data_IF_966023250481
#
_entry.id   IF_966023250481
#
_cell.length_a   1.000
_cell.length_b   1.000
_cell.length_c   1.000
_cell.angle_alpha   90.00
_cell.angle_beta   90.00
_cell.angle_gamma   90.00
#
_symmetry.space_group_name_H-M   'P 1'
#
loop_
_entity.id
_entity.type
_entity.pdbx_description
1 polymer ?
#
# COMPACT_ATOMS: atom_id res chain seq x y z
N UNK A 1 27.00 33.11 6.59
CA UNK A 1 26.18 33.07 5.32
C UNK A 1 27.26 33.28 4.10
N UNK A 2 28.33 34.32 4.26
CA UNK A 2 29.62 34.10 3.25
C UNK A 2 30.36 33.09 2.97
N UNK A 3 30.69 31.85 4.29
CA UNK A 3 31.71 30.70 4.04
C UNK A 3 30.62 29.75 3.92
N UNK A 4 29.51 29.53 4.27
CA UNK A 4 28.08 28.46 3.40
C UNK A 4 28.27 28.82 1.80
N UNK A 5 28.44 29.79 1.41
CA UNK A 5 28.33 30.06 -0.67
C UNK A 5 29.24 29.99 -0.93
N UNK A 6 30.81 30.23 -0.30
CA UNK A 6 31.90 29.55 -0.52
C UNK A 6 31.94 28.18 -0.50
N UNK A 7 31.75 27.11 0.19
CA UNK A 7 31.97 25.88 0.65
C UNK A 7 30.87 25.00 -0.78
N UNK A 8 29.63 25.69 -0.96
CA UNK A 8 28.39 25.37 -1.87
C UNK A 8 29.14 25.64 -3.59
N UNK A 9 30.42 26.87 -3.38
CA UNK A 9 30.73 27.00 -5.23
C UNK A 9 31.79 25.85 -5.16
N UNK A 10 32.76 25.44 -4.09
CA UNK A 10 33.57 24.77 -4.10
C UNK A 10 33.34 23.44 -3.81
N UNK A 11 32.28 22.46 -3.21
CA UNK A 11 31.36 21.46 -3.60
C UNK A 11 31.25 21.64 -5.50
N UNK A 12 30.48 22.75 -5.71
CA UNK A 12 30.20 22.37 -7.48
C UNK A 12 30.90 21.96 -7.90
N UNK A 13 32.33 22.67 -7.59
CA UNK A 13 33.19 22.90 -8.77
C UNK A 13 33.86 21.78 -8.82
N UNK A 14 34.10 21.29 -7.85
CA UNK A 14 34.63 19.97 -7.16
C UNK A 14 33.79 18.20 -8.22
N UNK A 15 32.24 18.62 -7.81
CA UNK A 15 31.72 18.05 -8.75
C UNK A 15 31.90 17.68 -10.30
N UNK A 16 31.96 19.46 -10.85
CA UNK A 16 32.47 19.06 -12.47
C UNK A 16 33.92 18.75 -12.07
N UNK A 17 34.64 18.72 -11.27
CA UNK A 17 36.31 18.18 -11.90
C UNK A 17 36.38 17.00 -11.76
N UNK A 18 35.21 15.99 -11.51
CA UNK A 18 35.24 14.38 -10.95
C UNK A 18 33.91 13.60 -11.78
N UNK A 19 33.51 14.13 -12.91
CA UNK A 19 32.06 14.18 -13.92
C UNK A 19 32.16 12.55 -13.66
N UNK A 20 33.01 11.61 -13.59
CA UNK A 20 32.77 10.16 -13.53
C UNK A 20 32.32 9.87 -11.98
N UNK A 21 32.90 10.07 -11.08
CA UNK A 21 32.15 9.51 -9.68
C UNK A 21 31.07 10.64 -9.61
N UNK A 22 30.76 11.72 -10.06
CA UNK A 22 29.54 12.43 -10.08
C UNK A 22 28.58 12.18 -10.18
N UNK A 23 28.57 11.23 -11.91
CA UNK A 23 27.62 10.28 -12.66
C UNK A 23 27.40 8.88 -11.58
N UNK A 24 28.12 8.24 -10.87
CA UNK A 24 27.93 7.16 -10.31
C UNK A 24 27.17 7.22 -9.24
N UNK A 25 27.61 8.19 -8.71
CA UNK A 25 26.78 8.74 -7.23
C UNK A 25 25.20 9.29 -7.23
N UNK A 26 25.23 9.82 -8.34
CA UNK A 26 24.05 10.42 -9.19
C UNK A 26 23.12 9.31 -9.14
N UNK A 27 23.14 8.36 -9.90
CA UNK A 27 22.53 7.44 -10.74
C UNK A 27 22.40 6.39 -9.43
N UNK A 28 23.37 6.08 -8.49
CA UNK A 28 23.37 4.98 -7.57
C UNK A 28 22.40 5.77 -6.30
N UNK A 29 22.12 6.83 -6.03
CA UNK A 29 21.47 7.51 -5.11
C UNK A 29 19.96 7.83 -6.02
N UNK A 30 19.84 8.31 -7.14
CA UNK A 30 18.67 8.26 -7.98
C UNK A 30 17.94 7.08 -8.27
N UNK A 31 18.58 5.90 -7.92
CA UNK A 31 17.71 5.02 -8.25
C UNK A 31 17.53 4.13 -6.98
N UNK A 32 17.70 4.22 -6.03
CA UNK A 32 17.86 4.50 -4.95
C UNK A 32 16.34 4.87 -4.12
N UNK A 33 16.53 6.01 -3.85
CA UNK A 33 15.58 7.26 -3.68
C UNK A 33 13.92 7.36 -4.18
N UNK A 34 14.61 6.66 -5.74
CA UNK A 34 13.51 6.57 -6.63
C UNK A 34 12.87 5.40 -6.66
N UNK A 35 13.29 4.21 -6.14
CA UNK A 35 13.20 2.64 -6.01
C UNK A 35 11.81 3.06 -4.81
N UNK A 36 12.59 3.60 -3.67
CA UNK A 36 11.83 3.26 -2.33
C UNK A 36 11.16 4.12 -2.61
N UNK A 37 10.88 5.49 -3.22
CA UNK A 37 9.65 6.51 -3.78
C UNK A 37 8.38 5.91 -4.02
N UNK A 38 8.51 4.32 -5.47
CA UNK A 38 7.71 4.16 -5.99
C UNK A 38 7.27 3.33 -5.28
N UNK A 39 7.99 2.14 -4.39
CA UNK A 39 7.41 1.55 -3.45
C UNK A 39 6.28 1.46 -2.35
N UNK A 40 7.18 2.98 -1.44
CA UNK A 40 6.35 3.45 -0.77
C UNK A 40 5.00 4.26 -1.49
N UNK A 41 5.00 4.50 -2.16
CA UNK A 41 3.56 5.20 -2.91
C UNK A 41 2.76 4.01 -3.05
N UNK A 42 3.06 2.87 -3.68
CA UNK A 42 2.08 1.82 -3.69
C UNK A 42 2.09 1.10 -2.21
N UNK A 43 2.78 1.03 -1.35
CA UNK A 43 2.14 0.58 0.41
C UNK A 43 1.73 1.71 1.15
N UNK A 44 1.69 2.50 0.45
CA UNK A 44 1.14 3.73 1.14
C UNK A 44 -0.86 3.81 -0.01
N UNK A 45 -0.91 3.47 -0.57
CA UNK A 45 -1.69 3.70 -1.38
C UNK A 45 -2.82 2.15 -1.10
N UNK A 46 -2.06 1.10 -0.78
CA UNK A 46 -2.68 0.07 -0.67
C UNK A 46 -2.81 -0.85 0.71
N UNK A 47 -2.23 0.03 1.56
CA UNK A 47 -1.69 -0.52 3.08
C UNK A 47 -2.05 0.23 4.21
N UNK A 48 -1.95 1.45 3.82
CA UNK A 48 -1.99 2.40 4.79
C UNK A 48 -3.22 3.61 4.57
N UNK A 49 -3.34 3.57 3.31
CA UNK A 49 -5.09 4.88 2.98
C UNK A 49 -6.14 3.68 3.42
N UNK A 50 -6.79 4.69 4.57
CA UNK A 50 -7.94 4.05 4.71
C UNK A 50 -8.94 3.87 3.64
N UNK A 51 -9.54 2.75 3.60
CA UNK A 51 -10.68 3.24 2.40
C UNK A 51 -11.79 3.76 2.61
N UNK A 52 -12.26 4.38 1.59
CA UNK A 52 -13.10 5.87 1.60
C UNK A 52 -14.59 4.92 1.77
N UNK A 53 -14.57 4.94 2.55
CA UNK A 53 -16.15 4.40 3.20
C UNK A 53 -16.42 4.90 4.63
N UNK A 54 -17.56 4.75 4.87
CA UNK A 54 -17.63 5.28 6.32
C UNK A 54 -17.94 4.11 7.54
N UNK A 55 -17.16 3.69 8.36
CA UNK A 55 -16.79 3.05 9.25
C UNK A 55 -16.20 1.97 8.35
N UNK A 56 -15.09 1.65 7.98
CA UNK A 56 -14.96 0.73 6.92
C UNK A 56 -14.60 -0.71 7.48
N UNK A 57 -14.34 -0.61 8.99
CA UNK A 57 -13.84 -1.85 9.74
C UNK A 57 -15.40 -2.77 9.74
N UNK A 58 -16.77 -2.14 9.81
CA UNK A 58 -17.76 -2.21 9.74
C UNK A 58 -18.36 -3.05 8.81
N UNK A 59 -17.43 -3.04 7.65
CA UNK A 59 -17.59 -3.37 6.07
C UNK A 59 -16.97 -4.90 6.07
N UNK A 60 -17.57 -5.61 5.25
CA UNK A 60 -17.42 -6.91 5.09
C UNK A 60 -17.77 -7.10 3.81
N UNK A 61 -16.91 -8.02 3.06
CA UNK A 61 -17.73 -9.24 1.59
C UNK A 61 -17.82 -10.73 2.11
N UNK A 62 -18.75 -11.02 1.66
CA UNK A 62 -19.29 -12.10 2.24
C UNK A 62 -19.26 -13.10 0.63
N UNK A 63 -19.24 -14.33 1.11
CA UNK A 63 -18.74 -15.41 0.00
C UNK A 63 -19.50 -16.57 0.95
N UNK A 64 -20.15 -17.47 -0.33
CA UNK A 64 -20.23 -19.02 -0.36
C UNK A 64 -19.37 -19.73 -0.13
N UNK A 65 -19.22 -20.49 0.76
CA UNK A 65 -18.00 -21.75 0.84
C UNK A 65 -18.20 -23.08 0.73
N UNK A 66 -17.70 -24.02 0.55
CA UNK A 66 -17.92 -25.57 0.38
C UNK A 66 -16.58 -25.76 1.01
N UNK A 67 -16.47 -26.31 2.25
CA UNK A 67 -15.58 -26.73 3.21
C UNK A 67 -14.63 -28.19 2.68
N UNK A 68 -15.52 -29.24 2.12
CA UNK A 68 -15.17 -30.22 1.30
C UNK A 68 -14.06 -30.07 -0.06
N UNK A 69 -14.32 -29.32 -0.37
CA UNK A 69 -13.59 -28.75 -1.40
C UNK A 69 -12.43 -27.76 -1.82
N UNK A 70 -12.76 -27.02 -0.33
CA UNK A 70 -11.44 -26.01 -0.07
C UNK A 70 -11.94 -24.95 -1.01
N UNK A 71 -13.43 -24.82 -1.39
CA UNK A 71 -13.86 -23.60 -1.97
C UNK A 71 -14.54 -22.60 -0.91
N UNK A 72 -13.24 -21.69 -0.78
CA UNK A 72 -13.72 -20.74 0.75
C UNK A 72 -14.20 -19.32 0.26
N UNK A 73 -14.36 -19.02 -1.28
CA UNK A 73 -14.68 -17.51 -1.36
C UNK A 73 -15.50 -17.83 -3.05
N UNK A 74 -16.24 -18.30 -2.64
CA UNK A 74 -17.20 -18.85 -4.33
C UNK A 74 -18.73 -17.41 -3.70
N UNK A 75 -18.82 -16.81 -4.95
CA UNK A 75 -19.35 -16.02 -5.24
C UNK A 75 -21.01 -15.92 -4.84
N UNK A 76 -22.32 -15.74 -4.04
CA UNK A 76 -23.31 -15.89 -3.50
C UNK A 76 -24.37 -16.39 -5.20
N UNK A 77 -25.13 -17.05 -4.96
CA UNK A 77 -26.46 -17.69 -5.94
C UNK A 77 -27.30 -16.57 -5.45
N UNK A 78 -28.24 -16.37 -6.34
CA UNK A 78 -29.43 -15.36 -6.45
C UNK A 78 -30.20 -15.99 -5.14
N UNK A 79 -30.39 -16.95 -5.06
CA UNK A 79 -31.59 -17.19 -3.88
C UNK A 79 -30.93 -17.44 -2.52
N UNK A 80 -30.31 -18.01 -2.57
CA UNK A 80 -29.50 -17.76 -1.29
C UNK A 80 -29.21 -16.35 -0.74
N UNK A 81 -28.88 -15.35 -1.54
CA UNK A 81 -28.46 -13.79 -0.83
C UNK A 81 -29.78 -13.30 -0.25
N UNK A 82 -31.26 -13.62 -1.05
CA UNK A 82 -32.38 -13.46 -0.10
C UNK A 82 -32.51 -13.65 1.15
N UNK A 83 -32.08 -15.10 0.93
CA UNK A 83 -32.75 -15.84 2.52
C UNK A 83 -31.47 -15.12 3.44
N UNK A 84 -30.15 -15.24 2.87
CA UNK A 84 -29.46 -14.60 4.12
C UNK A 84 -29.59 -13.11 4.37
N UNK A 85 -30.21 -12.37 3.64
CA UNK A 85 -30.74 -10.87 4.14
C UNK A 85 -32.16 -10.85 4.60
N UNK A 86 -33.00 -12.11 4.79
CA UNK A 86 -34.04 -12.44 5.32
C UNK A 86 -33.76 -12.68 6.60
N UNK A 87 -32.74 -14.03 6.71
CA UNK A 87 -32.57 -14.79 7.87
C UNK A 87 -31.36 -14.26 8.83
N UNK A 88 -30.42 -13.24 8.31
CA UNK A 88 -29.10 -13.04 9.39
C UNK A 88 -29.82 -11.77 10.20
N UNK A 89 -29.50 -11.60 11.83
CA UNK A 89 -29.51 -10.26 12.83
C UNK A 89 -28.53 -9.49 13.22
N UNK A 90 -27.11 -9.82 12.56
CA UNK A 90 -26.08 -9.40 12.70
C UNK A 90 -25.75 -8.38 11.90
N UNK A 91 -26.25 -7.87 10.74
CA UNK A 91 -26.18 -7.08 9.93
C UNK A 91 -27.30 -5.62 10.00
N UNK A 92 -26.19 -4.28 9.69
CA UNK A 92 -27.39 -3.29 9.45
C UNK A 92 -27.98 -3.36 8.02
N UNK A 93 -27.60 -3.42 6.78
CA UNK A 93 -27.94 -4.20 5.75
C UNK A 93 -26.85 -5.00 4.80
N UNK A 94 -27.42 -5.62 4.04
CA UNK A 94 -26.16 -6.37 3.11
C UNK A 94 -26.95 -6.18 1.70
N UNK A 95 -26.06 -5.97 0.76
CA UNK A 95 -25.91 -5.99 -0.42
C UNK A 95 -25.51 -6.61 -1.06
N UNK A 96 -26.17 -7.07 -2.74
CA UNK A 96 -25.75 -7.81 -3.87
C UNK A 96 -24.84 -6.65 -4.99
N UNK A 97 -24.49 -7.34 -5.82
CA UNK A 97 -24.03 -6.23 -6.95
C UNK A 97 -23.62 -7.84 -7.59
N UNK A 98 -24.11 -7.41 -9.34
CA UNK A 98 -23.05 -7.81 -10.32
C UNK A 98 -23.02 -6.87 -11.73
N UNK A 99 -22.06 -7.22 -12.40
CA UNK A 99 -21.91 -6.20 -13.53
C UNK A 99 -22.00 -6.75 -14.57
N UNK A 100 -23.06 -5.91 -15.87
CA UNK A 100 -23.57 -6.43 -16.86
C UNK A 100 -22.82 -4.96 -17.81
N UNK A 101 -24.16 -5.38 -19.18
CA UNK A 101 -24.04 -4.25 -19.65
C UNK A 101 -25.70 -4.02 -20.70
N UNK A 102 -25.49 -2.46 -20.80
CA UNK A 102 -26.78 -2.36 -21.37
C UNK A 102 -26.83 -1.47 -22.37
N UNK A 103 -27.81 -1.55 -23.72
CA UNK A 103 -27.92 -0.50 -24.73
C UNK A 103 -28.44 0.60 -24.38
N UNK A 104 -27.82 2.13 -24.41
CA UNK A 104 -28.95 3.13 -24.75
C UNK A 104 -29.50 3.14 -25.73
N UNK A 105 -30.44 3.77 -25.98
CA UNK A 105 -31.03 4.36 -27.27
C UNK A 105 -32.04 4.97 -27.33
N UNK A 106 -32.64 5.86 -28.06
CA UNK A 106 -32.87 7.21 -28.14
C UNK A 106 -32.78 7.90 -28.64
N UNK A 107 -31.16 8.22 -28.80
CA UNK A 107 -30.61 8.77 -29.47
C UNK A 107 -30.06 8.86 -30.67
N UNK A 108 -28.96 9.85 -31.64
CA UNK A 108 -28.78 9.75 -32.69
C UNK A 108 -27.47 8.28 -33.00
N UNK A 109 -27.23 8.02 -32.01
CA UNK A 109 -26.40 6.53 -31.65
C UNK A 109 -26.50 5.73 -31.11
N UNK A 110 -27.00 4.51 -30.84
CA UNK A 110 -26.88 3.81 -29.89
C UNK A 110 -25.07 3.55 -29.04
N UNK A 111 -25.50 3.28 -27.75
CA UNK A 111 -24.45 2.98 -26.52
C UNK A 111 -24.44 2.40 -26.51
N UNK A 112 -23.42 1.26 -25.59
CA UNK A 112 -23.36 0.12 -24.80
C UNK A 112 -22.75 0.90 -23.49
N UNK A 113 -23.61 0.76 -22.54
CA UNK A 113 -23.18 1.58 -20.78
C UNK A 113 -22.90 0.22 -20.24
N UNK A 114 -22.11 0.36 -19.12
CA UNK A 114 -21.35 -0.82 -18.18
C UNK A 114 -22.21 -0.16 -16.99
N UNK A 115 -22.72 -1.01 -16.73
CA UNK A 115 -24.25 -1.58 -15.64
C UNK A 115 -24.29 -1.73 -14.28
N UNK A 116 -24.33 -1.31 -12.94
CA UNK A 116 -24.15 -2.38 -11.95
C UNK A 116 -25.23 -2.52 -11.50
N UNK A 117 -25.66 -4.00 -11.80
CA UNK A 117 -27.38 -4.04 -11.17
C UNK A 117 -26.77 -4.40 -9.59
N UNK A 118 -27.25 -4.18 -8.87
CA UNK A 118 -27.34 -3.19 -7.17
C UNK A 118 -28.77 -3.95 -6.49
N UNK A 119 -28.53 -4.22 -5.78
CA UNK A 119 -29.33 -4.55 -4.98
C UNK A 119 -29.91 -3.28 -4.06
N UNK A 120 -31.21 -2.75 -3.17
CA UNK A 120 -31.16 -1.70 -2.76
C UNK A 120 -30.54 -1.57 -1.54
N UNK A 121 -29.73 -2.69 -0.55
CA UNK A 121 -29.13 -2.55 0.97
C UNK A 121 -27.70 -1.98 -0.07
N UNK A 122 -27.15 -1.80 -1.27
CA UNK A 122 -26.08 -1.52 -1.63
C UNK A 122 -25.55 -0.30 -1.21
N UNK A 123 -26.30 0.85 -1.82
CA UNK A 123 -25.84 1.79 -1.34
C UNK A 123 -25.78 2.28 -0.03
N UNK A 124 -26.71 1.84 0.97
CA UNK A 124 -26.52 1.90 2.10
C UNK A 124 -25.87 1.23 3.19
N UNK A 125 -24.96 0.16 2.35
CA UNK A 125 -23.77 -0.23 2.72
C UNK A 125 -22.74 0.34 2.90
N UNK A 126 -22.47 0.69 1.67
CA UNK A 126 -22.02 1.45 1.36
C UNK A 126 -21.29 3.42 2.07
N UNK A 127 -22.78 3.41 2.61
CA UNK A 127 -22.58 4.89 2.86
C UNK A 127 -22.87 6.02 1.83
N UNK A 128 -23.59 5.42 0.97
CA UNK A 128 -23.49 6.28 -0.81
C UNK A 128 -24.78 6.99 -0.54
N UNK A 129 -24.70 8.36 -0.49
CA UNK A 129 -25.71 10.09 -0.98
C UNK A 129 -25.56 10.01 -2.26
N UNK A 130 -26.08 10.12 -3.28
CA UNK A 130 -26.46 10.72 -4.27
C UNK A 130 -26.92 12.40 -4.46
N UNK A 131 -26.04 13.10 -5.29
CA UNK A 131 -26.10 14.63 -5.15
C UNK A 131 -27.18 14.98 -5.75
N UNK A 132 -28.43 14.26 -6.47
CA UNK A 132 -29.83 14.89 -7.20
C UNK A 132 -30.57 13.10 -6.53
N UNK A 133 -31.64 13.65 -6.34
CA UNK A 133 -32.86 12.57 -6.03
C UNK A 133 -32.36 11.72 -5.10
N UNK A 134 -32.74 10.47 -5.35
CA UNK A 134 -32.39 9.08 -4.17
C UNK A 134 -31.71 8.16 -4.51
N UNK A 135 -31.60 6.88 -4.12
CA UNK A 135 -31.38 5.82 -3.96
C UNK A 135 -32.78 5.07 -4.48
N UNK A 136 -31.82 3.01 -4.57
CA UNK A 136 -32.92 2.37 -4.88
C UNK A 136 -33.85 2.30 -3.40
N UNK A 137 -35.06 1.94 -3.86
CA UNK A 137 -35.59 1.55 -2.64
C UNK A 137 -35.81 0.11 -2.41
N UNK A 138 -36.04 -0.32 -0.85
CA UNK A 138 -36.63 -1.88 -0.74
C UNK A 138 -37.27 -2.73 -1.67
N UNK A 139 -38.54 -2.29 -2.00
CA UNK A 139 -39.13 -2.55 -3.27
C UNK A 139 -38.91 -2.38 -4.66
N UNK A 140 -38.08 -1.55 -5.26
CA UNK A 140 -38.00 -1.26 -6.34
C UNK A 140 -36.84 -3.06 -6.96
N UNK A 141 -36.55 -3.77 -5.98
CA UNK A 141 -35.46 -4.89 -5.96
C UNK A 141 -36.54 -5.60 -6.13
N UNK A 142 -37.88 -5.77 -5.85
CA UNK A 142 -38.97 -7.13 -6.18
C UNK A 142 -39.41 -7.13 -7.42
N UNK A 143 -39.95 -8.11 -8.08
CA UNK A 143 -40.31 -8.38 -9.79
C UNK A 143 -41.77 -7.34 -9.43
N UNK A 144 -41.28 -6.62 -11.20
CA UNK A 144 -42.59 -5.70 -11.34
C UNK A 144 -42.16 -4.29 -12.21
N UNK A 145 -43.29 -3.30 -12.47
CA UNK A 145 -42.78 -2.22 -13.12
C UNK A 145 -42.08 -1.36 -12.42
N UNK A 146 -41.70 -1.20 -10.63
CA UNK A 146 -41.52 -0.42 -10.09
C UNK A 146 -39.57 -0.12 -9.96
N UNK A 147 -39.50 -1.64 -10.53
CA UNK A 147 -37.70 -2.27 -10.32
C UNK A 147 -37.51 -1.68 -12.10
N UNK A 148 -37.99 -0.62 -12.81
CA UNK A 148 -37.49 0.23 -14.01
C UNK A 148 -37.14 1.39 -13.89
N UNK A 149 -35.77 1.76 -12.59
CA UNK A 149 -35.62 2.97 -12.28
C UNK A 149 -33.78 2.92 -12.82
N UNK A 150 -33.09 3.87 -12.41
CA UNK A 150 -31.94 3.94 -12.75
C UNK A 150 -30.90 4.82 -11.93
N UNK A 151 -29.96 5.20 -11.69
CA UNK A 151 -29.10 5.84 -11.50
C UNK A 151 -27.87 6.26 -12.02
N UNK A 152 -27.37 7.23 -12.46
CA UNK A 152 -26.30 7.85 -13.61
C UNK A 152 -24.97 7.67 -12.61
N UNK A 153 -24.37 7.11 -12.76
CA UNK A 153 -23.12 7.33 -12.71
C UNK A 153 -22.71 9.35 -12.86
N UNK A 154 -21.64 9.56 -11.98
CA UNK A 154 -21.49 11.30 -12.04
C UNK A 154 -20.82 11.72 -13.43
N UNK A 155 -19.93 10.48 -14.00
CA UNK A 155 -19.28 10.99 -15.00
C UNK A 155 -20.50 10.92 -16.20
N UNK A 156 -21.11 10.04 -16.79
CA UNK A 156 -22.13 9.81 -17.68
C UNK A 156 -22.68 11.29 -17.57
N UNK A 157 -23.11 11.21 -16.39
CA UNK A 157 -24.69 12.40 -16.20
C UNK A 157 -23.74 13.96 -16.45
N UNK A 158 -22.35 14.08 -16.33
CA UNK A 158 -21.55 15.36 -17.11
C UNK A 158 -21.15 14.96 -18.11
N UNK A 159 -20.45 14.12 -19.43
CA UNK A 159 -20.52 14.17 -20.45
C UNK A 159 -21.49 13.71 -21.45
N UNK A 160 -22.27 13.00 -21.07
CA UNK A 160 -23.54 12.56 -21.91
C UNK A 160 -24.78 13.70 -21.88
N UNK A 161 -24.72 13.71 -20.40
CA UNK A 161 -26.35 14.55 -20.33
C UNK A 161 -26.25 16.00 -19.77
N UNK A 162 -24.88 16.78 -19.93
CA UNK A 162 -24.19 18.07 -19.69
C UNK A 162 -24.39 18.67 -18.27
N UNK A 163 -24.28 17.70 -17.68
CA UNK A 163 -24.64 17.86 -15.79
C UNK A 163 -25.85 18.54 -15.70
N UNK A 164 -27.06 18.03 -16.55
CA UNK A 164 -28.52 18.67 -16.75
C UNK A 164 -29.30 18.15 -14.51
N UNK A 165 -29.40 19.33 -14.26
CA UNK A 165 -30.08 19.18 -12.96
C UNK A 165 -31.32 18.48 -13.01
N UNK A 166 -32.01 18.78 -14.18
CA UNK A 166 -33.62 18.36 -14.47
C UNK A 166 -33.69 16.54 -14.58
N UNK A 167 -32.79 16.24 -14.77
CA UNK A 167 -32.34 15.36 -15.02
C UNK A 167 -33.03 13.67 -14.67
N UNK A 168 -33.44 14.04 -13.18
CA UNK A 168 -34.55 13.11 -12.40
C UNK A 168 -35.69 13.53 -12.90
N UNK A 169 -36.17 12.18 -12.79
CA UNK A 169 -37.45 11.68 -13.38
C UNK A 169 -37.70 11.76 -14.88
N UNK A 170 -36.67 12.04 -15.75
CA UNK A 170 -36.47 11.72 -16.88
C UNK A 170 -36.79 10.13 -17.36
N UNK A 171 -36.96 9.82 -18.47
CA UNK A 171 -36.90 8.19 -18.94
C UNK A 171 -35.39 8.14 -19.73
N UNK A 172 -35.07 7.03 -20.19
CA UNK A 172 -33.76 6.56 -20.11
C UNK A 172 -34.53 5.28 -21.27
N UNK A 173 -34.25 4.93 -22.42
CA UNK A 173 -34.25 3.78 -23.52
C UNK A 173 -32.95 2.49 -23.01
N UNK A 174 -33.30 1.54 -22.48
CA UNK A 174 -32.16 0.67 -21.90
C UNK A 174 -32.73 -0.78 -22.49
N UNK A 175 -31.51 -1.38 -23.09
CA UNK A 175 -31.82 -2.63 -24.25
C UNK A 175 -33.45 -2.85 -24.49
N UNK A 176 -34.18 -1.34 -24.87
CA UNK A 176 -35.25 -1.39 -25.52
C UNK A 176 -36.40 -0.98 -24.27
N UNK A 177 -36.47 -1.28 -23.14
CA UNK A 177 -37.12 -0.69 -21.96
C UNK A 177 -36.50 0.25 -21.56
N UNK A 178 -38.36 1.11 -21.22
CA UNK A 178 -38.03 2.54 -20.43
C UNK A 178 -37.87 2.20 -19.10
N UNK A 179 -36.74 2.62 -18.59
CA UNK A 179 -36.26 3.22 -17.36
C UNK A 179 -36.49 4.37 -16.79
N UNK A 180 -36.95 4.95 -15.20
CA UNK A 180 -36.85 6.00 -15.14
C UNK A 180 -35.55 6.22 -14.45
N UNK A 181 -34.97 7.77 -14.83
CA UNK A 181 -33.74 8.23 -13.83
C UNK A 181 -34.25 8.95 -12.55
N UNK A 182 -34.00 7.93 -11.58
CA UNK A 182 -34.26 8.37 -9.95
C UNK A 182 -33.21 8.85 -9.37
N UNK A 183 -31.97 8.70 -9.33
CA UNK A 183 -30.73 10.04 -8.68
C UNK A 183 -29.72 9.85 -9.74
N UNK A 184 -28.44 10.67 -9.21
CA UNK A 184 -26.91 10.76 -9.85
C UNK A 184 -25.76 10.92 -8.67
N UNK A 185 -25.36 9.98 -9.22
CA UNK A 185 -23.92 9.63 -7.46
C UNK A 185 -23.07 10.37 -7.63
N UNK A 186 -22.75 10.24 -6.24
CA UNK A 186 -21.27 11.54 -6.25
C UNK A 186 -19.76 11.26 -7.09
N UNK A 187 -19.49 12.23 -7.79
CA UNK A 187 -18.10 12.10 -8.53
C UNK A 187 -16.91 11.49 -7.34
N UNK A 188 -15.78 11.19 -7.67
CA UNK A 188 -14.63 10.74 -6.90
C UNK A 188 -14.57 9.49 -6.06
N UNK A 189 -15.59 8.57 -6.29
CA UNK A 189 -15.43 7.17 -5.90
C UNK A 189 -15.38 6.38 -6.61
N UNK A 190 -13.83 5.73 -6.79
CA UNK A 190 -13.52 4.58 -7.96
C UNK A 190 -14.39 3.86 -7.99
N UNK A 191 -15.02 2.78 -7.38
CA UNK A 191 -16.08 2.37 -6.88
C UNK A 191 -17.33 2.52 -7.94
N UNK A 192 -17.70 3.73 -7.94
CA UNK A 192 -18.69 4.53 -8.54
C UNK A 192 -18.28 4.50 -9.96
N UNK A 193 -17.50 4.68 -10.20
CA UNK A 193 -16.94 5.68 -11.64
C UNK A 193 -16.56 4.46 -12.42
N UNK A 194 -16.35 3.56 -12.16
CA UNK A 194 -16.10 2.44 -12.98
C UNK A 194 -17.83 1.89 -13.74
N UNK A 195 -18.67 2.09 -13.33
CA UNK A 195 -20.41 1.90 -14.24
C UNK A 195 -20.82 3.40 -14.47
N UNK A 196 -21.26 3.10 -15.42
CA UNK A 196 -22.21 4.15 -16.21
C UNK A 196 -22.92 4.72 -15.55
N UNK A 197 -24.14 3.60 -14.84
CA UNK A 197 -25.66 3.48 -14.48
C UNK A 197 -25.73 2.30 -13.23
N UNK A 198 -26.32 2.35 -12.72
CA UNK A 198 -27.01 1.48 -11.60
C UNK A 198 -28.34 1.26 -11.95
N UNK A 199 -28.65 -0.28 -12.20
CA UNK A 199 -30.31 -0.05 -11.86
C UNK A 199 -30.03 -1.45 -10.80
N UNK A 200 -31.90 -1.52 -10.15
CA UNK A 200 -31.95 -2.86 -9.58
C UNK A 200 -31.74 -4.17 -9.81
N UNK A 201 -30.96 -5.01 -8.77
CA UNK A 201 -31.49 -5.87 -8.35
C UNK A 201 -32.19 -6.95 -8.10
N UNK A 202 -33.04 -7.13 -9.43
CA UNK A 202 -34.24 -7.78 -9.22
C UNK A 202 -34.32 -9.34 -8.75
N UNK A 203 -35.12 -9.58 -7.34
CA UNK A 203 -35.24 -10.93 -6.99
C UNK A 203 -35.94 -11.56 -7.91
N UNK A 204 -35.56 -12.95 -8.17
CA UNK A 204 -36.10 -14.05 -9.20
C UNK A 204 -37.01 -15.03 -8.19
N UNK A 205 -38.82 -14.86 -8.64
CA UNK A 205 -38.82 -16.13 -7.72
C UNK A 205 -38.52 -17.68 -7.93
N UNK A 206 -38.20 -18.12 -7.13
CA UNK A 206 -37.66 -20.00 -8.01
C UNK A 206 -36.55 -19.63 -8.58
N UNK A 207 -35.46 -18.67 -7.98
CA UNK A 207 -34.18 -18.62 -8.77
C UNK A 207 -33.17 -19.70 -8.07
N UNK A 208 -32.41 -20.07 -9.37
CA UNK A 208 -31.71 -21.29 -8.91
C UNK A 208 -30.33 -21.15 -7.73
N UNK A 209 -30.65 -22.13 -7.06
CA UNK A 209 -29.40 -22.06 -5.77
C UNK A 209 -28.17 -22.93 -6.56
N UNK A 210 -27.50 -22.64 -7.50
CA UNK A 210 -26.41 -23.23 -8.08
C UNK A 210 -25.64 -22.92 -9.35
N UNK A 211 -26.34 -21.65 -9.20
CA UNK A 211 -25.68 -19.82 -10.45
C UNK A 211 -25.08 -19.21 -9.33
N UNK A 212 -23.55 -19.37 -9.26
CA UNK A 212 -22.92 -18.50 -8.30
C UNK A 212 -22.41 -17.32 -9.35
N UNK A 213 -22.90 -15.77 -9.28
CA UNK A 213 -22.61 -14.86 -9.98
C UNK A 213 -22.72 -13.42 -8.74
N UNK A 214 -22.97 -13.48 -8.37
CA UNK A 214 -23.40 -12.52 -6.86
C UNK A 214 -21.96 -11.71 -5.98
N UNK A 215 -21.36 -10.79 -5.87
CA UNK A 215 -20.69 -10.16 -5.20
C UNK A 215 -22.01 -9.58 -3.92
N UNK A 216 -21.21 -10.14 -2.98
CA UNK A 216 -22.08 -9.64 -1.63
C UNK A 216 -21.43 -9.28 -0.75
N UNK A 217 -21.76 -7.67 0.00
CA UNK A 217 -21.12 -6.79 0.87
C UNK A 217 -22.25 -6.78 2.51
N UNK A 218 -21.62 -6.87 3.25
CA UNK A 218 -22.12 -6.38 4.51
C UNK A 218 -22.10 -5.11 5.43
N UNK A 219 -23.09 -4.66 6.20
CA UNK A 219 -22.55 -3.96 6.99
C UNK A 219 -22.65 -4.55 8.31
N UNK A 220 -21.84 -4.52 9.31
CA UNK A 220 -21.69 -5.30 10.69
C UNK A 220 -22.86 -4.19 11.29
N UNK A 221 -23.77 -4.14 12.05
CA UNK A 221 -24.57 -3.42 12.94
C UNK A 221 -24.12 -2.67 14.17
N UNK A 222 -23.80 -1.93 14.32
CA UNK A 222 -23.23 -1.35 15.78
C UNK A 222 -22.96 -1.69 16.69
N UNK A 223 -22.04 -1.80 17.78
CA UNK A 223 -21.81 -2.43 18.62
C UNK A 223 -21.76 -4.61 18.13
N UNK A 224 -21.79 -4.83 17.06
CA UNK A 224 -22.16 -6.20 17.01
C UNK A 224 -20.44 -6.62 16.48
N UNK A 225 -19.57 -7.72 17.05
CA UNK A 225 -18.31 -8.33 16.44
C UNK A 225 -18.08 -8.89 15.64
N UNK A 226 -17.11 -8.88 14.68
CA UNK A 226 -16.90 -9.28 13.27
C UNK A 226 -17.07 -11.10 13.95
N UNK A 227 -17.05 -11.74 14.88
CA UNK A 227 -16.95 -13.01 15.52
C UNK A 227 -18.51 -13.28 15.54
N UNK A 228 -19.50 -12.33 16.09
CA UNK A 228 -20.61 -12.63 16.45
C UNK A 228 -21.03 -12.75 14.67
N UNK A 229 -21.04 -11.79 14.24
CA UNK A 229 -21.71 -11.60 12.70
C UNK A 229 -21.09 -13.10 11.67
N UNK A 230 -19.56 -13.43 11.76
CA UNK A 230 -19.84 -14.58 11.49
C UNK A 230 -20.41 -15.95 12.06
N UNK A 231 -20.23 -16.04 13.34
CA UNK A 231 -21.22 -17.11 14.05
C UNK A 231 -22.87 -17.03 13.33
N UNK A 232 -23.76 -16.44 13.33
CA UNK A 232 -24.71 -15.46 12.54
C UNK A 232 -25.00 -16.23 11.26
N UNK A 233 -23.72 -15.75 10.51
CA UNK A 233 -23.67 -17.06 9.34
C UNK A 233 -23.72 -18.13 9.03
N UNK A 234 -22.77 -18.39 10.06
CA UNK A 234 -22.76 -19.64 10.27
C UNK A 234 -24.41 -20.36 10.50
N UNK A 235 -24.63 -20.05 11.24
CA UNK A 235 -26.21 -20.25 11.56
C UNK A 235 -27.51 -19.95 10.74
N UNK A 236 -27.50 -19.04 9.74
CA UNK A 236 -28.22 -19.05 8.23
C UNK A 236 -27.47 -20.00 7.33
N UNK A 237 -26.52 -20.35 7.63
CA UNK A 237 -25.67 -21.65 6.38
C UNK A 237 -26.99 -22.70 7.07
N UNK A 238 -26.45 -23.10 7.95
CA UNK A 238 -27.07 -24.39 8.61
C UNK A 238 -28.31 -23.97 8.12
N UNK A 239 -29.56 -23.68 8.88
CA UNK A 239 -30.51 -23.33 8.41
C UNK A 239 -31.18 -23.33 6.80
N UNK A 240 -30.15 -22.98 5.97
CA UNK A 240 -30.37 -23.41 4.45
C UNK A 240 -30.29 -24.50 4.16
N UNK A 241 -28.99 -25.31 4.37
CA UNK A 241 -28.76 -26.70 4.31
C UNK A 241 -29.69 -27.52 5.06
N UNK A 242 -30.75 -26.93 6.01
CA UNK A 242 -32.30 -27.65 6.02
C UNK A 242 -33.17 -27.51 5.04
N UNK A 243 -32.63 -26.61 5.35
CA UNK A 243 -34.39 -26.10 4.12
C UNK A 243 -34.06 -26.04 2.70
N UNK A 244 -32.77 -26.51 2.08
CA UNK A 244 -32.95 -26.76 0.63
C UNK A 244 -31.71 -27.95 0.70
N UNK A 245 -31.32 -28.92 1.56
CA UNK A 245 -30.46 -30.14 1.54
C UNK A 245 -29.77 -30.36 0.03
N UNK A 246 -30.81 -29.98 -1.21
CA UNK A 246 -30.19 -30.04 -2.92
C UNK A 246 -28.64 -29.40 -2.75
N UNK A 247 -29.30 -28.27 -2.52
CA UNK A 247 -28.06 -27.22 -2.64
C UNK A 247 -27.08 -26.81 -1.80
N UNK A 248 -27.76 -26.71 -0.89
CA UNK A 248 -26.77 -26.31 0.31
C UNK A 248 -26.12 -26.91 1.53
N UNK A 249 -26.45 -28.73 1.28
CA UNK A 249 -25.75 -29.70 2.03
C UNK A 249 -24.23 -29.22 1.61
N UNK A 250 -24.13 -29.33 3.07
CA UNK A 250 -22.06 -29.09 2.99
C UNK A 250 -21.26 -27.54 2.33
N UNK A 251 -22.26 -26.76 2.19
CA UNK A 251 -21.93 -25.15 1.55
C UNK A 251 -22.10 -24.85 2.84
N UNK A 252 -20.83 -23.48 3.61
CA UNK A 252 -20.86 -22.71 4.71
C UNK A 252 -21.53 -20.80 3.89
N UNK A 253 -21.06 -20.07 4.81
CA UNK A 253 -20.98 -18.78 4.18
C UNK A 253 -20.01 -18.39 5.01
N UNK A 254 -18.84 -17.89 4.65
CA UNK A 254 -17.76 -16.85 5.00
C UNK A 254 -17.67 -15.41 4.68
N UNK A 255 -17.09 -14.75 5.57
CA UNK A 255 -16.92 -13.29 5.04
C UNK A 255 -15.17 -12.68 5.66
N UNK A 256 -14.89 -11.59 5.14
CA UNK A 256 -13.94 -11.22 5.43
C UNK A 256 -14.08 -9.41 5.59
N UNK A 257 -13.14 -8.75 6.08
CA UNK A 257 -13.29 -7.46 6.55
C UNK A 257 -13.23 -6.75 4.96
N UNK A 258 -13.95 -5.63 4.85
CA UNK A 258 -13.72 -4.76 3.30
C UNK A 258 -12.01 -4.44 3.31
N UNK A 259 -10.81 -4.49 4.53
CA UNK A 259 -9.57 -4.16 4.05
C UNK A 259 -8.54 -4.98 2.66
N UNK A 260 -9.58 -6.22 2.69
CA UNK A 260 -8.98 -7.11 2.01
C UNK A 260 -9.60 -7.43 0.50
N UNK A 261 -10.33 -6.49 0.27
CA UNK A 261 -10.78 -6.02 -1.34
C UNK A 261 -9.48 -5.37 -1.76
N UNK A 262 -8.82 -4.47 -1.33
CA UNK A 262 -7.49 -3.87 -1.76
C UNK A 262 -6.62 -5.18 -1.93
N UNK A 263 -6.19 -5.44 -0.80
CA UNK A 263 -5.12 -6.17 -1.31
C UNK A 263 -5.12 -7.92 0.37
N UNK A 264 -5.03 -8.72 -1.00
CA UNK A 264 -5.06 -10.29 0.08
C UNK A 264 -3.97 -10.01 1.16
N UNK A 265 -4.16 -10.65 2.39
CA UNK A 265 -3.17 -11.18 3.32
C UNK A 265 -1.94 -11.80 2.86
N UNK A 266 -1.90 -12.24 1.50
CA UNK A 266 -0.60 -12.67 0.98
C UNK A 266 0.18 -11.52 -0.12
N UNK A 267 -0.71 -10.75 -0.50
CA UNK A 267 -0.19 -9.37 -1.22
C UNK A 267 0.47 -8.13 -0.50
N UNK A 268 -0.59 -7.84 0.95
CA UNK A 268 -0.03 -7.21 2.10
C UNK A 268 1.51 -8.01 2.67
N UNK A 269 1.38 -8.63 2.83
CA UNK A 269 3.00 -9.41 3.64
C UNK A 269 4.18 -9.48 2.10
N UNK A 270 3.61 -9.90 1.15
CA UNK A 270 4.60 -9.56 0.07
C UNK A 270 5.30 -8.41 0.00
N UNK A 271 4.66 -7.14 -0.31
CA UNK A 271 4.98 -5.69 -0.13
C UNK A 271 5.30 -5.15 0.72
N UNK A 272 5.15 -5.98 2.12
CA UNK A 272 6.42 -5.42 3.20
C UNK A 272 7.60 -6.10 3.24
N UNK A 273 7.61 -7.57 2.50
CA UNK A 273 8.76 -7.98 2.24
C UNK A 273 9.48 -7.57 0.83
N UNK A 274 8.83 -6.85 -0.38
CA UNK A 274 9.33 -6.25 -1.35
C UNK A 274 9.51 -4.65 -0.50
N UNK A 275 9.31 -3.77 0.53
CA UNK A 275 9.40 -2.65 0.78
C UNK A 275 10.82 -2.56 1.77
N UNK A 276 11.06 -3.62 2.89
CA UNK A 276 11.64 -3.99 3.66
C UNK A 276 13.18 -4.21 2.74
N UNK A 277 13.19 -5.01 1.35
CA UNK A 277 14.34 -5.52 0.67
C UNK A 277 14.50 -4.12 -0.07
N UNK A 278 13.72 -3.37 -0.73
CA UNK A 278 14.42 -1.80 -1.08
C UNK A 278 14.56 -1.13 -0.35
N UNK A 279 14.26 -0.55 0.83
CA UNK A 279 15.11 -0.53 1.66
C UNK A 279 16.46 -1.00 1.92
N UNK A 280 17.08 -1.93 2.09
CA UNK A 280 18.28 -2.49 2.26
C UNK A 280 18.75 -2.37 1.12
N UNK A 281 18.21 -1.96 -0.21
CA UNK A 281 19.01 -1.75 -1.18
C UNK A 281 19.26 -0.19 -1.32
N UNK A 282 19.03 0.51 -0.66
CA UNK A 282 19.18 1.97 -0.61
C UNK A 282 20.33 1.98 0.63
N UNK A 283 20.19 1.35 1.60
CA UNK A 283 21.16 1.05 2.41
C UNK A 283 22.55 0.60 2.00
N UNK A 284 22.48 -0.36 1.72
CA UNK A 284 23.82 -0.55 0.24
C UNK A 284 24.40 0.37 -0.58
N UNK A 285 23.52 0.69 -1.38
CA UNK A 285 24.05 1.86 -1.80
C UNK A 285 24.04 3.08 -1.53
N UNK A 286 23.96 3.62 0.09
CA UNK A 286 24.68 4.45 0.66
C UNK A 286 25.77 3.76 1.27
N UNK A 287 25.78 3.06 1.76
CA UNK A 287 27.22 2.42 2.57
C UNK A 287 28.25 2.51 1.55
N UNK A 288 27.95 1.96 -0.51
CA UNK A 288 28.67 1.85 -0.99
C UNK A 288 29.11 3.53 -1.26
N UNK A 289 28.65 3.95 -1.44
CA UNK A 289 28.57 5.33 -1.82
C UNK A 289 29.73 6.33 -0.67
N UNK A 290 29.81 5.91 0.31
CA UNK A 290 30.27 6.30 1.50
C UNK A 290 31.66 5.61 1.63
N UNK A 291 31.64 4.27 1.37
CA UNK A 291 33.47 3.69 0.87
C UNK A 291 34.04 3.99 -0.13
N UNK A 292 33.49 4.71 -1.18
CA UNK A 292 33.97 5.37 -2.42
C UNK A 292 33.93 6.63 -2.10
N UNK A 293 33.70 7.41 -1.08
CA UNK A 293 34.06 8.81 -1.02
C UNK A 293 35.10 8.79 0.60
N UNK A 294 35.25 8.25 1.20
CA UNK A 294 35.99 7.50 2.25
C UNK A 294 37.68 7.15 0.95
N UNK A 295 37.72 6.46 0.22
CA UNK A 295 38.98 6.10 -0.60
C UNK A 295 39.14 6.96 -0.98
N UNK A 296 38.39 7.93 -1.77
CA UNK A 296 38.87 9.45 -2.44
C UNK A 296 39.55 10.31 -0.95
N UNK A 297 38.82 10.69 0.31
CA UNK A 297 39.65 11.45 1.27
C UNK A 297 40.88 10.86 1.33
N UNK A 298 41.16 9.36 1.27
CA UNK A 298 42.44 9.22 1.63
C UNK A 298 43.37 8.86 0.40
N UNK A 299 43.12 8.95 -0.48
CA UNK A 299 43.62 9.17 -2.26
C UNK A 299 44.13 10.98 -1.76
N UNK A 300 43.17 11.69 -1.86
CA UNK A 300 43.62 13.68 -1.46
C UNK A 300 44.26 13.38 -0.11
N UNK A 301 44.14 12.53 0.89
CA UNK A 301 45.47 12.99 1.62
C UNK A 301 46.68 12.27 1.63
N UNK A 302 46.80 11.79 1.20
CA UNK A 302 48.47 11.38 0.41
C UNK A 302 48.77 12.80 -0.36
N UNK A 303 47.96 13.34 -1.71
CA UNK A 303 48.09 14.42 -2.14
C UNK A 303 48.58 15.44 -1.46
N UNK A 304 47.48 16.41 -0.45
CA UNK A 304 48.10 16.64 0.73
C UNK A 304 49.00 16.49 1.82
N UNK A 305 49.38 15.51 1.84
CA UNK A 305 50.30 15.02 2.75
C UNK A 305 52.02 15.50 1.98
N UNK A 306 51.81 14.74 0.55
CA UNK A 306 52.86 15.21 -0.40
C UNK A 306 52.71 16.41 -0.52
N UNK A 307 52.02 17.42 -1.13
CA UNK A 307 51.59 18.98 -0.52
C UNK A 307 52.44 19.59 0.68
N UNK A 308 52.01 19.36 1.51
CA UNK A 308 52.69 19.77 2.85
C UNK A 308 54.32 19.61 3.26
N UNK A 309 54.61 18.72 2.74
CA UNK A 309 55.80 17.88 2.99
C UNK A 309 56.56 19.23 1.74
N UNK A 310 56.83 19.09 0.17
CA UNK A 310 57.12 19.70 -0.65
C UNK A 310 56.75 21.42 -0.36
N UNK A 311 55.82 21.96 0.48
CA UNK A 311 55.80 23.51 0.44
C UNK A 311 56.77 23.50 2.46
N UNK A 312 56.64 22.73 3.00
CA UNK A 312 57.51 22.64 4.17
C UNK A 312 59.08 22.22 3.82
N UNK A 313 59.59 21.99 2.10
CA UNK A 313 60.91 21.67 1.67
C UNK A 313 61.31 22.75 1.35
N UNK A 314 60.18 23.50 0.39
CA UNK A 314 60.56 24.91 -0.31
C UNK A 314 60.81 26.11 0.80
N UNK A 315 60.08 25.84 1.75
CA UNK A 315 60.57 26.92 3.22
C UNK A 315 61.63 26.69 3.53
N UNK A 316 62.26 25.28 3.52
CA UNK A 316 63.47 24.79 4.46
C UNK A 316 64.76 25.36 3.28
N UNK A 317 64.75 24.96 2.08
CA UNK A 317 65.49 24.90 0.89
C UNK A 317 65.83 27.40 0.77
N UNK A 318 64.85 27.88 0.81
CA UNK A 318 64.67 28.99 1.08
C UNK A 318 65.74 29.38 2.25
N UNK A 319 65.55 29.20 3.38
CA UNK A 319 66.48 28.97 4.87
C UNK A 319 68.02 28.97 4.61
N UNK A 320 68.50 28.01 3.59
CA UNK A 320 69.72 27.57 3.18
C UNK A 320 70.04 28.35 2.15
N UNK A 321 69.75 29.29 1.84
CA UNK A 321 70.37 30.43 0.75
C UNK A 321 70.48 31.99 1.26
N UNK A 322 70.44 31.76 2.70
CA UNK A 322 70.47 33.00 3.17
C UNK A 322 72.42 32.76 4.24
N UNK A 323 73.39 32.65 3.44
CA UNK A 323 74.66 32.35 4.01
C UNK A 323 74.69 33.39 5.28
N UNK A 324 75.61 32.61 6.43
CA UNK A 324 75.81 33.50 7.21
C UNK A 324 76.51 34.90 7.26
N UNK A 325 75.67 36.40 7.78
CA UNK A 325 76.64 37.49 7.80
C UNK A 325 77.47 37.04 9.28
N UNK A 326 78.93 37.87 9.05
CA UNK A 326 79.51 37.83 10.07
C UNK A 326 79.27 39.12 11.08
N UNK A 327 79.31 38.76 12.22
CA UNK A 327 79.61 39.84 13.17
C UNK A 327 80.20 39.43 14.31
N UNK A 328 81.65 40.10 14.68
CA UNK A 328 82.91 39.92 15.36
C UNK A 328 81.77 40.26 16.97
N UNK A 329 82.89 39.77 18.04
CA UNK A 329 83.27 40.37 18.99
C UNK A 329 82.43 40.09 20.48
N UNK A 330 83.46 39.65 21.56
CA UNK A 330 83.23 39.65 22.68
C UNK A 330 82.20 38.81 23.38
N UNK A 331 83.05 38.25 24.35
CA UNK A 331 82.16 36.93 25.47
C UNK A 331 82.18 37.17 26.75
N UNK A 332 81.60 36.16 27.47
CA UNK A 332 81.78 36.41 29.21
C UNK A 332 81.17 35.43 29.49
N UNK A 333 81.85 34.34 30.12
CA UNK A 333 81.51 33.05 31.08
C UNK A 333 80.74 33.27 32.25
N UNK A 334 79.69 33.06 33.10
CA UNK A 334 79.59 32.28 34.64
C UNK A 334 78.79 31.34 34.90
N UNK A 335 78.79 30.74 35.04
CA UNK A 335 77.83 29.74 36.41
C UNK A 335 77.06 30.43 37.04
N UNK A 336 75.84 28.91 37.22
CA UNK A 336 75.05 29.09 38.40
C UNK A 336 74.84 27.92 38.19
N UNK A 337 74.26 26.98 39.33
CA UNK A 337 73.59 25.77 39.35
C UNK A 337 72.59 26.17 40.47
N UNK A 338 71.23 26.03 40.65
CA UNK A 338 70.88 25.55 41.87
C UNK A 338 69.66 24.57 41.87
N UNK A 339 69.43 23.24 42.28
CA UNK A 339 68.60 22.61 43.00
C UNK A 339 67.05 23.32 43.36
N UNK A 340 66.15 23.19 43.44
CA UNK A 340 65.24 22.26 44.33
C UNK A 340 63.76 21.44 44.43
N UNK A 341 63.68 20.51 44.50
CA UNK A 341 62.15 19.93 45.24
C UNK A 341 61.12 19.92 44.57
N UNK A 342 61.11 18.47 44.72
CA UNK A 342 59.87 17.76 43.75
C UNK A 342 58.99 17.56 45.64
N UNK A 343 57.51 17.17 44.82
CA UNK A 343 56.54 16.32 45.75
C UNK A 343 56.14 14.96 45.42
N UNK A 344 56.28 14.05 45.61
CA UNK A 344 56.11 12.31 45.72
C UNK A 344 54.71 12.33 46.02
N UNK A 345 53.87 11.23 46.37
CA UNK A 345 53.40 10.05 45.15
C UNK A 345 52.15 9.70 45.41
N UNK A 346 51.64 8.24 45.05
CA UNK A 346 50.55 7.73 45.27
C UNK A 346 49.91 7.01 44.37
N UNK A 347 48.86 6.21 44.07
CA UNK A 347 49.15 4.74 44.40
C UNK A 347 47.98 3.95 43.41
N UNK A 348 48.31 2.91 42.97
CA UNK A 348 47.33 1.90 42.76
C UNK A 348 47.32 1.31 41.97
N UNK A 349 47.60 -0.42 41.69
CA UNK A 349 47.54 -1.47 40.80
C UNK A 349 46.38 -2.06 40.89
N UNK A 350 46.78 -3.34 40.06
CA UNK A 350 45.49 -3.90 39.73
C UNK A 350 45.76 -5.11 38.54
N UNK A 351 46.64 -6.05 38.31
CA UNK A 351 46.42 -6.96 37.35
C UNK A 351 45.37 -7.99 38.47
N UNK A 352 44.63 -8.57 36.77
CA UNK A 352 44.76 -10.31 37.02
C UNK A 352 43.61 -10.87 35.75
N UNK A 353 44.33 -11.84 34.87
CA UNK A 353 44.13 -12.86 35.07
C UNK A 353 42.85 -13.70 33.89
N UNK A 354 42.25 -14.02 33.29
CA UNK A 354 42.37 -15.40 32.77
C UNK A 354 40.84 -16.20 33.08
N UNK A 355 40.64 -16.55 31.92
CA UNK A 355 40.02 -18.47 31.64
C UNK A 355 38.60 -18.81 31.96
N UNK A 356 38.00 -19.42 31.29
CA UNK A 356 37.40 -20.77 30.92
C UNK A 356 35.80 -20.62 31.18
N UNK A 357 35.12 -20.97 30.45
CA UNK A 357 34.57 -22.33 30.04
C UNK A 357 33.78 -22.65 29.14
N UNK A 358 33.76 -24.36 28.49
CA UNK A 358 33.02 -24.36 27.45
C UNK A 358 31.77 -25.03 27.73
N UNK A 359 30.51 -25.03 26.35
CA UNK A 359 29.78 -26.39 26.80
C UNK A 359 29.74 -26.63 25.36
N UNK A 360 29.67 -27.96 24.55
CA UNK A 360 29.50 -28.76 23.49
C UNK A 360 27.45 -29.32 24.07
N UNK A 361 26.92 -28.96 23.05
CA UNK A 361 26.37 -30.12 22.32
C UNK A 361 25.34 -29.78 21.43
N UNK A 362 25.22 -30.81 20.01
CA UNK A 362 24.57 -30.33 19.30
C UNK A 362 23.20 -31.72 18.99
N UNK A 363 22.55 -31.20 17.57
CA UNK A 363 21.85 -32.76 16.97
C UNK A 363 21.52 -32.03 15.62
N UNK A 364 21.56 -32.71 14.37
CA UNK A 364 20.92 -33.35 13.37
C UNK A 364 19.72 -32.42 12.53
N UNK A 365 20.76 -32.31 11.52
CA UNK A 365 19.86 -32.79 9.95
C UNK A 365 18.37 -32.89 9.89
N UNK A 366 18.17 -33.43 8.55
CA UNK A 366 18.00 -32.20 7.02
C UNK A 366 16.94 -32.15 6.48
N UNK A 367 16.43 -31.38 5.45
CA UNK A 367 16.16 -31.34 4.34
C UNK A 367 15.09 -32.29 3.81
N UNK A 368 14.25 -31.15 3.29
CA UNK A 368 12.58 -31.01 2.49
C UNK A 368 13.00 -30.61 0.97
N UNK A 369 13.15 -31.72 0.65
CA UNK A 369 12.63 -31.49 -1.31
C UNK A 369 11.30 -30.88 -2.04
N UNK A 370 12.12 -30.66 -2.65
CA UNK A 370 10.83 -29.85 -4.04
C UNK A 370 9.59 -30.84 -4.51
N UNK A 371 8.37 -30.47 -4.66
CA UNK A 371 7.46 -30.41 -6.19
C UNK A 371 6.35 -29.64 -6.15
N UNK A 372 6.59 -29.26 -7.40
CA UNK A 372 5.96 -27.77 -8.02
C UNK A 372 4.41 -28.69 -8.09
N UNK A 373 3.21 -27.64 -8.85
CA UNK A 373 2.00 -27.32 -9.18
C UNK A 373 1.01 -27.25 -8.90
N UNK A 374 0.50 -25.71 -9.43
CA UNK A 374 -0.05 -24.85 -10.29
C UNK A 374 -1.52 -25.40 -10.05
N UNK A 375 -2.34 -23.98 -10.05
CA UNK A 375 -3.50 -23.59 -10.88
C UNK A 375 -3.74 -22.07 -10.59
N UNK A 376 -3.83 -21.31 -11.52
CA UNK A 376 -4.27 -19.88 -11.39
C UNK A 376 -5.27 -19.59 -11.26
N UNK A 377 -5.58 -17.97 -11.03
CA UNK A 377 -7.02 -17.63 -10.43
C UNK A 377 -6.40 -16.49 -10.80
N UNK A 378 -7.44 -15.90 -11.86
CA UNK A 378 -7.37 -14.32 -12.09
C UNK A 378 -8.41 -13.81 -10.95
N UNK A 379 -7.48 -12.67 -10.35
CA UNK A 379 -7.85 -11.63 -9.11
C UNK A 379 -8.60 -10.51 -10.39
N UNK A 380 -10.05 -10.11 -10.31
CA UNK A 380 -10.57 -9.23 -10.22
C UNK A 380 -9.67 -7.95 -9.92
N UNK A 381 -9.26 -7.14 -10.84
CA UNK A 381 -8.90 -5.22 -10.84
C UNK A 381 -10.11 -4.59 -10.07
N UNK A 382 -9.69 -3.91 -8.79
CA UNK A 382 -10.42 -3.11 -8.48
C UNK A 382 -10.07 -1.36 -8.79
#
# INVERSE_FOLDING_TARGET
MQTLLQDLRYALRALRKHPAFTAVALVTLALGIGANTAIFSVVHTVLLRPLPFREPERLVQIWESRARTGWNRASFTHANFWDVREMNRTFEDIGAFLWTNMNLTGFEYPEQLSVGRVSAGFFRVLGVQPVLGRTLLPDESDPGAENRVVLLGNELWRTRFGADSAIVGTSLTLNGESYTVVGVLPAGRPWLNYRDIFVPFVRIPEANRVSFELYVIGRVAPGVSLEAAHADLESVAARLAERYPDANTGMGITMAPASDWVASDELRRSLWVLFGAVGFLLMIACVNLANLLMAKATARGRETAVRTAAAHGVAAARSHRRGPRPTAGAGRATHRASRRSGRHPEAGGGRHQSLGARLHAGRRRPGRGDRRAAAGAPGPAL
#
